data_IF_564928086767
#
_entry.id   IF_564928086767
#
_cell.length_a   1.000
_cell.length_b   1.000
_cell.length_c   1.000
_cell.angle_alpha   90.00
_cell.angle_beta   90.00
_cell.angle_gamma   90.00
#
_symmetry.space_group_name_H-M   'P 1'
#
loop_
_entity.id
_entity.type
_entity.pdbx_description
1 polymer ?
#
# COMPACT_ATOMS: atom_id res chain seq x y z
N UNK A 1 7.06 13.83 6.18
CA UNK A 1 6.98 12.86 5.19
C UNK A 1 6.64 13.83 3.76
N UNK A 2 7.20 13.82 3.10
CA UNK A 2 7.20 14.47 1.74
C UNK A 2 6.92 13.11 0.17
N UNK A 3 5.88 13.00 -0.31
CA UNK A 3 5.67 12.55 -1.29
C UNK A 3 5.84 13.07 -3.01
N UNK A 4 6.48 13.15 -3.52
CA UNK A 4 6.71 13.58 -4.98
C UNK A 4 6.19 12.45 -5.94
N UNK A 5 5.20 12.93 -7.00
CA UNK A 5 4.60 12.34 -8.02
C UNK A 5 4.41 12.58 -8.94
N UNK A 6 5.67 12.12 -10.12
CA UNK A 6 5.67 12.20 -11.21
C UNK A 6 4.40 11.58 -12.03
N UNK A 7 3.44 12.38 -13.10
CA UNK A 7 2.57 12.17 -13.69
C UNK A 7 1.60 12.82 -14.87
N UNK A 8 1.32 12.09 -15.45
CA UNK A 8 0.09 12.89 -16.53
C UNK A 8 -0.89 13.48 -15.74
N UNK A 9 -1.41 13.02 -15.25
CA UNK A 9 -2.59 13.73 -14.40
C UNK A 9 -2.89 14.32 -12.70
N UNK A 10 -1.99 15.27 -13.12
CA UNK A 10 -1.71 15.61 -11.15
C UNK A 10 -3.25 16.00 -10.05
N UNK A 11 -4.42 16.25 -10.82
CA UNK A 11 -5.22 16.38 -10.79
C UNK A 11 -5.91 15.03 -9.70
N UNK A 12 -5.59 13.76 -10.50
CA UNK A 12 -6.20 12.32 -10.10
C UNK A 12 -5.46 12.39 -8.68
N UNK A 13 -4.12 12.34 -8.25
CA UNK A 13 -3.33 12.24 -7.60
C UNK A 13 -4.16 13.54 -5.94
N UNK A 14 -4.30 14.58 -6.41
CA UNK A 14 -4.40 15.30 -5.98
C UNK A 14 -5.82 15.77 -5.08
N UNK A 15 -6.81 15.40 -6.17
CA UNK A 15 -8.27 15.06 -5.10
C UNK A 15 -8.14 13.66 -4.59
N UNK A 16 -7.38 12.40 -4.91
CA UNK A 16 -7.77 11.23 -4.36
C UNK A 16 -7.14 11.32 -2.97
N UNK A 17 -5.77 12.12 -2.63
CA UNK A 17 -5.02 11.91 -1.94
C UNK A 17 -5.26 13.69 -0.28
N UNK A 18 -6.02 14.68 -0.92
CA UNK A 18 -6.67 15.75 -0.22
C UNK A 18 -7.82 14.98 0.45
N UNK A 19 -7.84 14.26 0.39
CA UNK A 19 -9.46 13.45 1.41
C UNK A 19 -9.12 12.74 2.80
N UNK A 20 -10.07 12.69 3.09
CA UNK A 20 -10.05 11.61 4.59
C UNK A 20 -9.26 11.78 5.60
N UNK A 21 -8.18 10.84 5.74
CA UNK A 21 -7.11 10.49 6.78
C UNK A 21 -5.92 11.39 6.05
N UNK A 22 -5.56 11.21 4.66
CA UNK A 22 -4.51 11.45 4.16
C UNK A 22 -4.75 13.18 4.03
N UNK A 23 -5.49 13.95 3.65
CA UNK A 23 -5.94 14.96 3.13
C UNK A 23 -5.95 15.73 4.74
N UNK A 24 -6.21 15.23 6.31
CA UNK A 24 -5.88 15.98 7.45
C UNK A 24 -4.67 15.70 7.65
N UNK A 25 -3.94 14.68 7.68
CA UNK A 25 -2.37 14.59 8.01
C UNK A 25 -1.68 15.61 6.55
N UNK A 26 -1.77 16.09 5.62
CA UNK A 26 -1.10 16.72 4.95
C UNK A 26 -1.83 18.44 5.51
N UNK A 27 -2.78 18.80 5.50
CA UNK A 27 -3.52 19.69 6.70
C UNK A 27 -2.63 19.99 7.62
N UNK A 28 -2.42 19.02 8.74
CA UNK A 28 -1.38 19.49 9.43
C UNK A 28 -0.03 19.21 9.53
N UNK A 29 0.29 19.06 7.72
CA UNK A 29 2.11 18.86 7.87
C UNK A 29 2.68 17.72 8.29
N UNK A 30 2.29 16.94 8.65
CA UNK A 30 2.61 15.62 8.88
C UNK A 30 3.38 15.00 7.80
N UNK A 31 2.41 15.06 6.35
CA UNK A 31 2.43 15.04 5.34
C UNK A 31 2.52 16.01 4.26
N UNK A 32 3.42 15.85 2.74
CA UNK A 32 3.10 17.10 2.28
C UNK A 32 3.14 15.66 1.02
N UNK A 33 2.51 16.56 -0.27
CA UNK A 33 2.01 16.32 -1.34
C UNK A 33 2.32 16.93 -2.35
N UNK A 34 3.10 16.38 -3.58
CA UNK A 34 3.55 17.46 -4.83
C UNK A 34 3.02 16.60 -6.06
N UNK A 35 2.42 16.83 -6.69
CA UNK A 35 2.00 16.06 -8.20
C UNK A 35 2.46 16.93 -9.14
N UNK A 36 3.29 16.34 -10.05
CA UNK A 36 4.45 17.02 -11.29
C UNK A 36 4.22 16.25 -12.26
N UNK A 37 3.45 17.11 -13.16
CA UNK A 37 3.41 17.31 -14.47
C UNK A 37 4.07 17.34 -15.14
N UNK A 38 4.67 15.47 -15.75
CA UNK A 38 5.75 15.50 -17.41
C UNK A 38 5.57 16.27 -17.88
N UNK A 39 4.51 16.80 -18.69
CA UNK A 39 4.33 17.82 -19.46
C UNK A 39 5.04 18.86 -19.13
N UNK A 40 4.65 19.32 -18.49
CA UNK A 40 5.50 21.03 -18.11
C UNK A 40 7.16 20.50 -18.58
N UNK A 41 7.88 19.27 -18.56
CA UNK A 41 8.91 18.81 -19.03
C UNK A 41 9.66 18.63 -20.37
N UNK A 42 8.50 18.81 -21.36
CA UNK A 42 8.51 18.29 -22.40
C UNK A 42 8.71 19.46 -23.32
N UNK A 43 10.04 19.98 -23.78
CA UNK A 43 10.04 21.49 -24.67
C UNK A 43 9.87 21.43 -25.83
N UNK A 44 9.53 20.97 -26.48
CA UNK A 44 8.51 20.86 -27.90
C UNK A 44 6.90 21.65 -27.99
N UNK A 45 6.86 22.21 -28.87
CA UNK A 45 5.85 22.61 -29.22
C UNK A 45 4.35 22.24 -29.07
N UNK A 46 4.12 21.25 -29.06
CA UNK A 46 3.13 20.62 -28.35
C UNK A 46 3.18 19.83 -26.85
N UNK A 47 3.98 20.11 -26.44
CA UNK A 47 4.47 19.53 -25.15
C UNK A 47 4.10 17.61 -24.93
N UNK A 48 4.65 17.17 -25.97
CA UNK A 48 4.31 15.90 -26.17
C UNK A 48 5.50 15.32 -25.67
N UNK A 49 5.00 14.08 -24.90
CA UNK A 49 5.67 13.05 -24.24
C UNK A 49 6.01 12.16 -24.18
N UNK A 50 5.48 11.56 -25.29
CA UNK A 50 5.39 10.30 -26.14
C UNK A 50 5.93 10.14 -27.63
N UNK A 51 6.19 8.58 -28.15
CA UNK A 51 6.85 8.39 -29.20
C UNK A 51 6.39 7.31 -29.55
N UNK A 52 6.82 6.70 -30.63
CA UNK A 52 6.70 5.66 -31.35
C UNK A 52 7.70 4.17 -30.62
N UNK A 53 7.45 3.30 -29.91
CA UNK A 53 8.75 2.42 -29.88
C UNK A 53 9.36 1.76 -31.08
N UNK A 54 11.17 2.04 -30.61
CA UNK A 54 12.31 1.39 -31.19
C UNK A 54 11.33 0.19 -31.62
N UNK A 55 12.06 -0.66 -33.02
CA UNK A 55 11.43 -1.72 -33.52
C UNK A 55 10.22 -1.90 -33.85
N UNK A 56 8.78 -1.43 -34.07
CA UNK A 56 7.48 -1.26 -34.47
C UNK A 56 6.83 -1.63 -32.96
N UNK A 57 5.23 -1.64 -33.21
CA UNK A 57 4.12 -2.17 -32.47
C UNK A 57 3.26 -1.10 -32.20
N UNK A 58 1.95 -1.90 -31.54
CA UNK A 58 1.25 -1.01 -31.21
C UNK A 58 1.41 0.38 -30.11
N UNK A 59 0.99 1.31 -30.11
CA UNK A 59 1.22 1.99 -28.86
C UNK A 59 1.96 3.05 -28.78
N UNK A 60 2.43 4.12 -28.34
CA UNK A 60 3.39 4.38 -27.65
C UNK A 60 4.11 4.56 -26.50
N UNK A 61 5.64 4.79 -26.08
CA UNK A 61 5.99 5.30 -25.13
C UNK A 61 6.30 6.58 -24.17
N UNK A 62 6.33 6.53 -22.76
CA UNK A 62 6.96 7.99 -22.54
C UNK A 62 8.31 7.70 -23.24
N UNK A 63 8.61 9.37 -23.36
CA UNK A 63 9.85 9.99 -23.36
C UNK A 63 10.93 9.77 -22.67
N UNK A 64 11.90 9.65 -22.28
CA UNK A 64 13.04 9.21 -21.36
C UNK A 64 13.29 10.70 -20.88
N UNK A 65 13.61 11.60 -21.82
CA UNK A 65 13.86 13.30 -21.29
C UNK A 65 12.99 13.85 -20.28
N UNK A 66 11.79 14.15 -21.09
CA UNK A 66 10.53 14.70 -19.89
C UNK A 66 10.65 14.23 -18.24
N UNK A 67 10.68 12.78 -18.71
CA UNK A 67 10.41 12.02 -17.43
C UNK A 67 11.41 12.22 -16.52
N UNK A 68 13.04 12.27 -17.11
CA UNK A 68 14.43 12.78 -16.44
C UNK A 68 14.02 14.11 -16.30
N UNK A 69 13.88 14.76 -16.83
CA UNK A 69 13.68 16.47 -16.19
C UNK A 69 13.10 16.67 -15.12
N UNK A 70 12.01 16.01 -15.04
CA UNK A 70 11.21 16.14 -13.77
C UNK A 70 11.47 15.14 -12.69
N UNK A 71 12.45 14.50 -12.48
CA UNK A 71 12.98 13.81 -11.75
C UNK A 71 14.12 14.87 -11.06
N UNK A 72 14.96 15.50 -11.85
CA UNK A 72 15.94 16.39 -11.61
C UNK A 72 15.47 17.13 -10.94
N UNK A 73 14.64 17.96 -11.04
CA UNK A 73 13.93 18.86 -10.82
C UNK A 73 13.39 18.64 -9.12
N UNK A 74 13.31 17.78 -8.26
CA UNK A 74 13.34 17.31 -7.59
C UNK A 74 14.09 17.41 -6.56
N UNK A 75 15.62 16.65 -7.48
CA UNK A 75 16.77 16.05 -6.80
C UNK A 75 17.63 17.34 -6.48
N UNK A 76 17.54 17.92 -7.52
CA UNK A 76 17.88 19.30 -7.51
C UNK A 76 17.50 20.24 -6.38
N UNK A 77 16.39 20.33 -6.10
CA UNK A 77 15.45 21.03 -4.76
C UNK A 77 15.70 20.63 -3.53
N UNK A 78 15.68 19.10 -3.23
CA UNK A 78 15.96 18.19 -2.25
C UNK A 78 17.51 18.56 -1.89
N UNK A 79 18.72 18.26 -2.95
CA UNK A 79 20.12 18.69 -2.56
C UNK A 79 20.52 16.72 -2.77
N UNK A 80 19.85 16.03 -2.98
CA UNK A 80 20.70 14.89 -3.10
C UNK A 80 19.15 13.59 -3.91
N UNK A 81 19.52 12.62 -4.84
CA UNK A 81 19.22 11.40 -5.03
C UNK A 81 17.67 10.92 -4.31
N UNK A 82 16.48 11.10 -4.23
CA UNK A 82 15.69 10.74 -3.40
C UNK A 82 15.17 9.33 -4.09
N UNK A 83 14.45 8.30 -3.32
CA UNK A 83 14.06 6.58 -3.48
C UNK A 83 12.91 6.83 -4.52
N UNK A 84 13.16 6.30 -5.57
CA UNK A 84 12.28 6.70 -6.92
C UNK A 84 11.57 5.51 -6.91
N UNK A 85 9.60 5.27 -6.39
CA UNK A 85 9.43 3.71 -6.65
C UNK A 85 8.62 4.13 -7.93
N UNK A 86 9.00 2.46 -8.94
CA UNK A 86 8.53 2.95 -10.58
C UNK A 86 7.27 1.71 -10.22
N UNK A 87 6.13 1.65 -10.72
CA UNK A 87 4.63 1.16 -10.22
C UNK A 87 4.77 0.24 -11.77
N UNK A 88 4.96 -0.87 -11.73
CA UNK A 88 4.80 -2.07 -12.81
C UNK A 88 5.21 -3.62 -11.96
N UNK A 89 3.98 -4.56 -13.06
CA UNK A 89 3.64 -5.77 -12.99
C UNK A 89 5.15 -6.64 -12.74
N UNK A 90 6.35 -6.49 -13.38
CA UNK A 90 7.45 -6.92 -12.94
C UNK A 90 8.27 -5.99 -11.36
N UNK A 91 7.75 -5.48 -10.31
CA UNK A 91 8.45 -4.98 -9.42
C UNK A 91 7.74 -6.32 -8.59
N UNK A 92 8.53 -6.27 -6.92
CA UNK A 92 8.38 -7.08 -5.95
C UNK A 92 6.40 -6.72 -5.71
N UNK A 93 6.01 -7.65 -4.84
CA UNK A 93 4.13 -7.15 -4.53
C UNK A 93 4.86 -6.84 -3.44
N UNK A 94 3.92 -5.53 -3.41
CA UNK A 94 3.97 -4.37 -2.19
C UNK A 94 3.26 -5.20 -0.72
N UNK A 95 3.47 -5.10 0.17
CA UNK A 95 3.03 -5.30 1.50
C UNK A 95 3.66 -4.67 2.54
N UNK A 96 2.66 -5.12 3.61
CA UNK A 96 2.47 -4.22 5.09
C UNK A 96 4.50 -3.98 5.33
N UNK A 97 5.06 -4.74 5.36
CA UNK A 97 6.34 -4.69 5.37
C UNK A 97 7.37 -3.72 5.05
N UNK A 98 6.95 -3.35 2.97
CA UNK A 98 7.43 -2.50 2.49
C UNK A 98 6.97 -0.96 2.89
N UNK A 99 5.67 -0.98 3.22
CA UNK A 99 4.95 0.21 3.58
C UNK A 99 5.76 0.61 5.02
N UNK A 100 5.96 0.14 5.82
CA UNK A 100 7.22 0.76 6.77
C UNK A 100 8.30 0.68 6.82
N UNK A 101 8.71 0.47 6.05
CA UNK A 101 10.30 0.55 5.33
C UNK A 101 9.94 2.29 4.57
N UNK A 102 9.62 2.12 3.59
CA UNK A 102 9.11 3.42 2.95
C UNK A 102 8.68 4.08 3.79
N UNK A 103 7.99 4.39 5.36
CA UNK A 103 7.67 4.96 6.12
C UNK A 103 8.62 5.66 6.53
N UNK A 104 9.94 5.17 6.80
CA UNK A 104 11.10 5.54 7.25
C UNK A 104 12.11 7.19 6.19
N UNK A 105 11.66 7.25 5.10
CA UNK A 105 12.06 7.93 4.25
C UNK A 105 11.53 9.23 4.42
N UNK A 106 12.44 10.42 4.17
CA UNK A 106 11.86 11.83 4.38
C UNK A 106 11.02 12.25 2.59
N UNK A 107 11.67 11.99 1.93
CA UNK A 107 11.25 11.91 0.81
C UNK A 107 11.10 10.80 -0.26
N UNK A 108 9.62 10.56 -0.94
CA UNK A 108 9.64 9.21 -2.06
C UNK A 108 9.05 9.74 -2.93
N UNK A 109 9.57 9.68 -4.23
CA UNK A 109 9.17 9.86 -5.75
C UNK A 109 8.47 8.52 -6.77
N UNK A 110 6.94 8.52 -6.50
CA UNK A 110 6.66 7.87 -7.11
C UNK A 110 6.30 7.72 -9.08
N UNK A 111 6.61 7.40 -9.52
CA UNK A 111 6.74 7.65 -11.04
C UNK A 111 5.46 6.85 -11.64
N UNK A 112 4.83 7.02 -12.16
CA UNK A 112 3.30 6.77 -12.86
C UNK A 112 3.60 6.66 -14.21
N UNK A 113 3.66 5.31 -14.84
CA UNK A 113 3.82 4.68 -16.57
C UNK A 113 2.39 4.68 -16.82
N UNK A 114 2.42 5.45 -18.37
CA UNK A 114 1.32 5.20 -18.94
C UNK A 114 1.38 4.76 -20.50
N UNK A 115 0.83 4.82 -21.09
CA UNK A 115 0.67 4.04 -22.79
C UNK A 115 1.72 2.54 -22.35
N UNK A 116 2.18 2.10 -23.15
CA UNK A 116 2.65 0.98 -23.47
C UNK A 116 4.16 0.59 -22.15
N UNK A 117 4.96 2.27 -21.74
CA UNK A 117 5.80 2.03 -20.68
C UNK A 117 6.50 3.31 -20.61
N UNK A 118 7.21 3.60 -20.09
CA UNK A 118 8.88 4.34 -20.07
C UNK A 118 9.87 4.04 -20.63
N UNK A 119 10.62 4.50 -21.21
CA UNK A 119 11.71 4.40 -22.12
C UNK A 119 12.48 4.08 -20.81
N UNK A 120 13.64 2.89 -21.55
CA UNK A 120 14.19 1.86 -20.27
C UNK A 120 15.09 2.71 -19.43
N UNK A 121 15.94 3.60 -20.89
CA UNK A 121 17.32 3.83 -20.24
C UNK A 121 16.80 5.27 -19.47
N UNK A 122 16.07 5.57 -18.53
CA UNK A 122 15.85 6.06 -18.15
C UNK A 122 15.08 5.79 -16.46
N UNK A 123 14.50 4.44 -16.84
CA UNK A 123 14.02 3.80 -15.54
C UNK A 123 15.04 3.56 -15.12
N UNK A 124 16.46 2.81 -16.06
CA UNK A 124 17.53 2.27 -15.80
C UNK A 124 18.34 3.34 -14.77
N UNK A 125 17.85 4.69 -15.12
CA UNK A 125 19.16 5.95 -14.44
C UNK A 125 18.59 6.22 -12.95
N UNK A 126 17.13 6.12 -12.91
CA UNK A 126 16.47 7.02 -11.73
C UNK A 126 15.80 5.91 -10.63
N UNK A 127 15.20 4.96 -11.26
CA UNK A 127 14.42 4.13 -10.63
C UNK A 127 15.29 2.93 -9.45
N UNK A 128 15.46 3.09 -8.18
CA UNK A 128 15.89 2.66 -6.91
C UNK A 128 14.81 1.07 -6.63
N UNK A 129 13.34 1.61 -6.89
CA UNK A 129 12.56 0.29 -6.82
C UNK A 129 11.38 -0.05 -7.66
N UNK A 130 11.09 -1.43 -8.05
CA UNK A 130 10.16 -1.90 -9.11
C UNK A 130 9.51 -2.27 -7.70
N UNK A 131 8.18 -1.58 -8.18
CA UNK A 131 6.95 -2.10 -7.19
C UNK A 131 5.44 -3.02 -8.02
N UNK A 132 5.56 -4.02 -7.41
CA UNK A 132 3.72 -3.95 -7.95
C UNK A 132 2.78 -4.35 -7.17
N UNK A 133 1.42 -4.06 -7.20
CA UNK A 133 0.73 -3.58 -6.40
C UNK A 133 -0.34 -5.39 -6.57
N UNK A 134 0.31 -6.14 -7.49
CA UNK A 134 -0.58 -7.35 -7.28
C UNK A 134 0.00 -7.81 -9.43
N UNK A 135 -0.76 -8.92 -9.56
CA UNK A 135 -0.61 -9.65 -10.89
C UNK A 135 -2.44 -9.51 -11.64
N UNK A 136 -2.34 -8.14 -12.16
CA UNK A 136 -3.25 -7.85 -13.03
C UNK A 136 -2.53 -6.30 -13.54
N UNK A 137 -3.41 -5.52 -14.80
CA UNK A 137 -2.97 -4.70 -15.74
C UNK A 137 -3.84 -3.04 -15.03
N UNK A 138 -3.63 -2.19 -14.86
CA UNK A 138 -4.59 -0.84 -14.88
C UNK A 138 -3.79 0.29 -16.40
N UNK A 139 -4.68 1.29 -16.16
CA UNK A 139 -4.53 1.93 -17.26
C UNK A 139 -3.58 3.05 -17.04
N UNK A 140 -2.85 2.96 -15.69
CA UNK A 140 -1.77 3.91 -15.34
C UNK A 140 -1.22 3.81 -14.25
N UNK A 141 0.26 4.21 -13.58
CA UNK A 141 0.44 3.98 -12.57
C UNK A 141 -0.42 5.46 -11.43
N UNK A 142 -0.95 5.56 -11.11
CA UNK A 142 -1.66 6.97 -10.74
C UNK A 142 -2.45 6.38 -9.54
N UNK A 143 -3.23 5.16 -9.47
CA UNK A 143 -4.08 4.55 -8.84
C UNK A 143 -3.24 3.48 -7.82
N UNK A 144 -2.01 2.73 -8.38
CA UNK A 144 -1.33 1.96 -7.74
C UNK A 144 -0.19 3.41 -6.94
N UNK A 145 -0.27 4.30 -6.67
CA UNK A 145 0.68 5.26 -6.47
C UNK A 145 -0.27 5.60 -5.45
N UNK A 146 -1.64 6.18 -5.48
CA UNK A 146 -2.32 6.63 -4.04
C UNK A 146 -2.91 5.19 -3.29
N UNK A 147 -3.15 4.43 -3.82
CA UNK A 147 -3.07 2.68 -2.84
C UNK A 147 -1.56 2.46 -1.95
N UNK A 148 -0.67 2.91 -2.44
CA UNK A 148 0.71 2.75 -1.69
C UNK A 148 0.93 4.35 -0.71
N UNK A 149 0.83 5.16 -1.35
CA UNK A 149 0.85 6.70 -0.42
C UNK A 149 -0.46 6.34 0.65
N UNK A 150 -1.39 5.64 0.32
CA UNK A 150 -2.11 5.71 1.61
C UNK A 150 -1.77 4.33 2.90
N UNK A 151 -1.26 3.37 2.15
CA UNK A 151 -0.57 2.60 3.11
C UNK A 151 0.41 2.79 3.80
N UNK A 152 1.52 3.53 3.34
CA UNK A 152 2.61 4.03 3.50
C UNK A 152 2.52 5.19 4.70
N UNK A 153 1.27 6.18 4.57
CA UNK A 153 1.10 7.57 5.47
C UNK A 153 0.18 6.51 6.60
N UNK A 154 -0.30 5.43 6.78
CA UNK A 154 -0.60 5.14 8.00
C UNK A 154 0.26 4.49 9.12
N UNK A 155 1.76 4.37 8.25
CA UNK A 155 2.73 4.25 9.16
C UNK A 155 3.50 5.19 9.83
N UNK A 156 3.40 6.56 8.80
CA UNK A 156 3.81 7.63 9.89
C UNK A 156 3.23 7.80 11.03
N UNK A 157 4.13 8.43 12.10
CA UNK A 157 3.60 9.01 13.21
C UNK A 157 2.78 9.92 13.65
N UNK A 158 1.27 9.97 14.14
CA UNK A 158 0.46 11.16 13.99
C UNK A 158 -0.10 10.95 13.22
N UNK A 159 -0.44 10.27 12.01
CA UNK A 159 -1.42 10.22 10.97
C UNK A 159 -2.34 9.34 11.74
N UNK A 160 -2.59 8.59 12.01
CA UNK A 160 -3.36 7.58 12.63
C UNK A 160 -3.74 8.34 14.00
N UNK A 161 -5.02 8.78 14.46
CA UNK A 161 -5.43 9.12 15.89
C UNK A 161 -4.62 7.97 17.16
N UNK A 162 -5.02 6.99 16.70
CA UNK A 162 -4.76 5.75 17.84
C UNK A 162 -3.40 4.86 16.94
N UNK A 163 -2.13 5.14 17.68
CA UNK A 163 -1.10 4.00 17.28
C UNK A 163 -0.64 3.05 17.45
N UNK A 164 -2.09 2.63 18.61
CA UNK A 164 -2.41 0.74 18.79
C UNK A 164 -2.79 0.35 17.96
N UNK A 165 -3.86 1.21 17.05
CA UNK A 165 -4.28 0.67 16.15
C UNK A 165 -3.33 -0.14 14.80
N UNK A 166 -2.42 0.19 14.48
CA UNK A 166 -1.23 0.14 13.67
C UNK A 166 -0.48 -1.27 14.39
N UNK A 167 -0.80 -1.57 15.61
CA UNK A 167 -0.10 -3.05 16.53
C UNK A 167 -1.14 -4.32 16.31
N UNK A 168 -2.30 -3.69 16.28
CA UNK A 168 -3.46 -4.50 16.11
C UNK A 168 -4.04 -5.30 15.04
N UNK A 169 -3.77 -4.52 13.59
CA UNK A 169 -4.24 -4.52 12.41
C UNK A 169 -3.77 -5.92 11.90
N UNK A 170 -4.73 -6.37 10.77
CA UNK A 170 -4.20 -7.56 10.48
C UNK A 170 -2.32 -7.19 9.54
N UNK A 171 -1.72 -8.28 9.41
CA UNK A 171 -0.46 -8.91 8.88
C UNK A 171 0.76 -8.05 10.01
N UNK A 172 -0.10 -7.65 11.26
CA UNK A 172 0.31 -7.23 12.28
C UNK A 172 0.84 -8.95 13.11
N UNK A 173 2.07 -9.14 13.33
CA UNK A 173 2.62 -10.45 13.67
C UNK A 173 2.03 -11.80 12.66
N UNK A 174 2.13 -11.16 11.44
CA UNK A 174 1.49 -11.92 10.57
C UNK A 174 0.32 -12.92 10.56
N UNK A 175 -0.94 -12.23 11.04
CA UNK A 175 -2.09 -12.60 11.84
C UNK A 175 -2.97 -11.58 10.93
N UNK A 176 -4.26 -12.12 10.82
CA UNK A 176 -5.20 -11.57 10.46
C UNK A 176 -6.18 -10.45 11.65
N UNK A 177 -6.42 -9.41 11.14
CA UNK A 177 -7.23 -9.03 12.91
C UNK A 177 -8.21 -9.86 13.31
N UNK A 178 -9.31 -9.43 14.10
CA UNK A 178 -10.08 -10.32 15.06
C UNK A 178 -11.28 -9.72 14.59
N UNK A 179 -12.64 -10.46 14.50
CA UNK A 179 -13.89 -10.17 14.03
C UNK A 179 -14.15 -8.70 15.10
N UNK A 180 -14.73 -7.61 14.51
CA UNK A 180 -14.86 -6.53 15.21
C UNK A 180 -16.62 -6.25 15.25
N UNK A 181 -16.74 -6.05 16.36
CA UNK A 181 -18.92 -6.30 17.04
C UNK A 181 -19.01 -4.59 17.46
N UNK A 182 -19.94 -4.23 16.37
CA UNK A 182 -20.80 -2.33 17.35
C UNK A 182 -22.08 -2.29 17.87
N UNK A 183 -22.66 -1.72 18.06
CA UNK A 183 -23.83 -1.49 18.74
C UNK A 183 -24.63 -1.49 17.99
N UNK A 184 -25.88 -2.50 17.98
CA UNK A 184 -26.43 -2.85 19.46
C UNK A 184 -25.98 -4.42 19.26
N UNK A 185 -25.68 -5.04 20.83
CA UNK A 185 -25.56 -5.60 21.47
C UNK A 185 -26.48 -6.59 20.70
N UNK A 186 -27.26 -7.00 20.16
CA UNK A 186 -28.55 -7.63 19.49
C UNK A 186 -28.06 -7.33 18.20
N UNK A 187 -28.23 -8.24 17.01
CA UNK A 187 -28.75 -7.62 15.46
C UNK A 187 -29.26 -9.02 15.07
N UNK A 188 -30.25 -9.01 14.81
CA UNK A 188 -31.36 -9.86 13.99
C UNK A 188 -30.60 -11.18 14.17
N UNK A 189 -31.02 -11.92 15.82
CA UNK A 189 -30.67 -12.47 16.65
C UNK A 189 -29.39 -13.45 17.23
N UNK A 190 -28.27 -12.40 16.60
CA UNK A 190 -26.77 -12.33 16.34
C UNK A 190 -26.50 -11.18 17.76
N UNK A 191 -25.73 -12.48 18.38
CA UNK A 191 -25.51 -11.43 19.45
C UNK A 191 -23.74 -11.65 19.68
N UNK A 192 -23.21 -9.84 20.27
CA UNK A 192 -21.99 -10.12 20.25
C UNK A 192 -21.71 -11.47 21.34
N UNK A 193 -20.05 -11.73 21.65
CA UNK A 193 -19.36 -12.15 22.54
C UNK A 193 -19.47 -11.92 23.49
N UNK A 194 -20.08 -13.15 24.43
CA UNK A 194 -19.76 -12.71 26.09
C UNK A 194 -18.91 -11.87 26.46
N UNK A 195 -17.35 -12.59 26.25
CA UNK A 195 -16.59 -12.10 26.91
C UNK A 195 -16.04 -10.50 26.31
N UNK A 196 -16.63 -9.98 25.33
CA UNK A 196 -16.24 -8.65 25.22
C UNK A 196 -17.56 -7.17 25.88
N UNK A 197 -18.47 -8.24 26.26
CA UNK A 197 -19.35 -7.36 27.49
C UNK A 197 -18.70 -7.66 28.79
N UNK A 198 -17.97 -8.51 29.10
CA UNK A 198 -17.61 -8.79 30.53
C UNK A 198 -16.55 -7.54 30.99
N UNK A 199 -15.95 -6.84 30.67
CA UNK A 199 -14.91 -5.67 30.93
C UNK A 199 -13.51 -5.68 31.62
N UNK A 200 -13.64 -7.56 31.24
CA UNK A 200 -12.13 -8.16 31.44
C UNK A 200 -11.25 -8.08 30.53
N UNK A 201 -10.29 -7.11 30.24
CA UNK A 201 -9.16 -6.78 29.24
C UNK A 201 -8.30 -8.12 29.20
N UNK A 202 -8.36 -9.00 30.13
CA UNK A 202 -7.26 -10.23 30.14
C UNK A 202 -8.40 -11.04 29.33
N UNK A 203 -9.01 -11.20 29.49
CA UNK A 203 -10.05 -12.23 28.74
C UNK A 203 -10.00 -11.68 27.15
N UNK A 204 -10.72 -10.61 26.93
CA UNK A 204 -10.83 -9.81 26.20
C UNK A 204 -9.73 -10.01 25.19
N UNK A 205 -8.21 -9.61 25.37
CA UNK A 205 -7.25 -10.24 24.43
C UNK A 205 -7.03 -11.06 24.30
N UNK A 206 -6.87 -11.77 25.34
CA UNK A 206 -6.78 -14.00 24.89
C UNK A 206 -7.74 -13.86 24.03
N UNK A 207 -8.74 -13.18 23.96
CA UNK A 207 -10.11 -14.14 22.75
C UNK A 207 -9.90 -13.30 21.52
N UNK A 208 -9.47 -12.04 21.36
CA UNK A 208 -8.98 -11.19 20.24
C UNK A 208 -7.51 -12.18 19.92
N UNK A 209 -6.68 -12.63 20.83
CA UNK A 209 -5.35 -13.68 19.95
C UNK A 209 -6.54 -15.05 19.20
N UNK A 210 -7.47 -15.71 19.77
CA UNK A 210 -7.96 -16.88 19.38
C UNK A 210 -8.30 -16.65 18.03
N UNK A 211 -8.93 -15.35 17.90
CA UNK A 211 -10.11 -15.23 17.34
C UNK A 211 -9.21 -14.58 15.44
N UNK A 212 -7.83 -13.60 16.01
CA UNK A 212 -6.99 -13.81 14.99
C UNK A 212 -6.68 -14.94 14.19
N UNK A 213 -5.90 -15.98 15.15
CA UNK A 213 -5.35 -17.28 15.02
C UNK A 213 -6.42 -18.08 14.08
N UNK A 214 -7.79 -18.12 14.49
CA UNK A 214 -8.70 -18.58 13.36
C UNK A 214 -8.95 -18.79 12.64
N UNK A 215 -8.98 -17.26 12.59
CA UNK A 215 -9.47 -16.25 11.05
C UNK A 215 -8.20 -16.42 9.91
N UNK A 216 -6.68 -16.28 10.50
CA UNK A 216 -5.60 -16.12 9.65
C UNK A 216 -5.54 -18.22 9.33
N UNK A 217 -5.85 -18.88 10.18
CA UNK A 217 -5.68 -20.75 9.63
C UNK A 217 -7.17 -20.92 8.92
N UNK A 218 -8.18 -20.17 9.04
CA UNK A 218 -9.26 -20.09 8.04
C UNK A 218 -9.06 -19.71 6.21
N UNK A 219 -8.94 -18.13 6.28
CA UNK A 219 -8.45 -17.59 5.04
C UNK A 219 -7.64 -17.30 4.28
N UNK A 220 -6.25 -16.84 5.51
CA UNK A 220 -4.95 -16.82 5.49
C UNK A 220 -3.86 -17.73 5.84
N UNK A 221 -3.78 -19.03 5.32
CA UNK A 221 -2.73 -20.21 5.96
C UNK A 221 -1.81 -20.02 5.12
N UNK A 222 -1.35 -19.37 4.41
CA UNK A 222 0.01 -18.53 4.74
C UNK A 222 0.49 -17.70 5.41
N UNK A 223 -0.23 -16.91 6.21
CA UNK A 223 1.04 -16.33 6.59
C UNK A 223 1.00 -17.14 8.45
N UNK A 224 0.71 -17.97 8.52
CA UNK A 224 0.88 -18.86 9.48
C UNK A 224 1.93 -19.35 10.02
N UNK A 225 2.76 -19.95 8.78
CA UNK A 225 4.36 -20.00 8.90
C UNK A 225 5.50 -19.08 9.32
N UNK A 226 4.84 -17.67 9.42
CA UNK A 226 5.72 -16.68 9.76
C UNK A 226 5.29 -15.69 10.78
N UNK A 227 4.13 -16.44 11.72
CA UNK A 227 3.17 -15.62 12.83
C UNK A 227 3.71 -16.92 13.99
N UNK A 228 4.52 -16.00 15.10
CA UNK A 228 4.59 -16.17 16.12
C UNK A 228 3.48 -16.95 17.11
N UNK A 229 3.75 -18.49 16.87
CA UNK A 229 2.38 -19.26 17.56
C UNK A 229 3.02 -20.22 18.21
N UNK A 230 2.69 -20.16 19.87
CA UNK A 230 3.09 -21.35 20.84
C UNK A 230 2.65 -22.44 19.99
N UNK A 231 3.46 -23.81 20.71
CA UNK A 231 2.87 -25.17 20.48
C UNK A 231 1.66 -25.63 20.90
N UNK A 232 0.70 -24.89 21.52
CA UNK A 232 -0.72 -24.95 22.10
C UNK A 232 -1.60 -23.97 21.15
N UNK A 233 -1.26 -22.92 20.27
CA UNK A 233 -1.97 -22.13 19.03
C UNK A 233 -1.65 -23.34 18.13
N UNK A 234 -0.41 -23.88 18.05
CA UNK A 234 -0.35 -24.88 16.84
C UNK A 234 -1.04 -26.31 16.88
N UNK A 235 -1.19 -26.46 17.44
CA UNK A 235 -2.24 -27.62 18.17
C UNK A 235 -3.33 -27.54 17.72
N UNK A 236 -4.00 -26.36 18.25
CA UNK A 236 -5.34 -25.90 17.63
C UNK A 236 -5.76 -26.04 16.41
N UNK A 237 -5.14 -25.01 15.83
CA UNK A 237 -4.47 -24.85 14.00
C UNK A 237 -4.81 -26.47 13.12
N UNK A 238 -3.86 -26.86 14.17
CA UNK A 238 -4.44 -28.31 13.20
C UNK A 238 -5.55 -28.85 13.25
N UNK A 239 -6.24 -29.19 14.54
CA UNK A 239 -7.81 -29.34 15.16
C UNK A 239 -8.40 -28.86 13.83
N UNK A 240 -8.67 -27.42 14.19
CA UNK A 240 -9.65 -26.70 13.24
C UNK A 240 -9.73 -26.89 11.65
N UNK A 241 -8.77 -27.35 11.30
CA UNK A 241 -8.35 -27.50 10.26
C UNK A 241 -8.30 -29.26 9.51
N UNK A 242 -8.48 -29.80 10.61
CA UNK A 242 -8.69 -31.44 10.16
C UNK A 242 -10.35 -31.34 10.53
N UNK A 243 -11.20 -30.94 11.07
CA UNK A 243 -12.33 -30.47 11.45
C UNK A 243 -12.74 -29.63 10.33
N UNK A 244 -12.05 -29.06 9.56
CA UNK A 244 -12.96 -28.08 8.23
C UNK A 244 -13.08 -28.65 7.18
N UNK A 245 -11.99 -29.80 7.18
CA UNK A 245 -11.70 -30.90 5.74
C UNK A 245 -13.04 -31.66 6.00
N UNK A 246 -13.19 -32.15 7.12
CA UNK A 246 -14.12 -32.84 7.60
C UNK A 246 -15.90 -32.48 6.86
N UNK A 247 -15.56 -31.51 7.40
CA UNK A 247 -16.97 -30.95 7.27
C UNK A 247 -17.14 -30.44 5.65
N UNK A 248 -16.50 -30.14 4.76
CA UNK A 248 -16.65 -29.88 3.05
C UNK A 248 -16.58 -31.49 2.66
N UNK A 249 -16.07 -32.14 3.12
CA UNK A 249 -16.02 -33.94 2.59
C UNK A 249 -17.63 -34.39 2.92
N UNK A 250 -18.43 -33.96 3.56
CA UNK A 250 -19.73 -34.11 3.90
C UNK A 250 -21.11 -32.91 2.62
#
# INVERSE_FOLDING_TARGET
MNYHVLTLFPEMIENGMNTSITGRAITKGLLSLEAINIRDFAFNKHQKVDDYPYGGGAGMLMQAEPVYLSYESIAERIGRKPRVIFLTPQGKTFNQDMAKEFALEEDLVFLCGHYEGIDERVLEEIVTDYVSIGDYVLTGGELPAMFMMDSISRMVPGVLNNQESGETESFSGNLLEYPQYSRPEEWHGKKVPEVLLSGHHANVDKWRREQSIIRTAKWRPDLLPKADLTNKEWNEVRRLRKQWKEEVEK
#
